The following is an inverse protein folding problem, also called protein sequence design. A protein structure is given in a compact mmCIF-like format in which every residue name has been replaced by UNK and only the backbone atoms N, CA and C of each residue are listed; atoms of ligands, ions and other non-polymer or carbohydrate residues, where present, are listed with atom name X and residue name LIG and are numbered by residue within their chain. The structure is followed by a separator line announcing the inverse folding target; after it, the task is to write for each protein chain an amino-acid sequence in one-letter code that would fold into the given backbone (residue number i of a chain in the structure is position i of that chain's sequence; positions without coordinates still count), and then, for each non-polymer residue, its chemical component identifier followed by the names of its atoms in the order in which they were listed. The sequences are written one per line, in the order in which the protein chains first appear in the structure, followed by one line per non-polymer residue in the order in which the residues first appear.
data_IF_494732184328
#
_entry.id   IF_494732184328
#
_cell.length_a   1.000
_cell.length_b   1.000
_cell.length_c   1.000
_cell.angle_alpha   90.00
_cell.angle_beta   90.00
_cell.angle_gamma   90.00
#
_symmetry.space_group_name_H-M   'P 1'
#
loop_
_entity.id
_entity.type
_entity.pdbx_description
1 polymer ?
#
# COMPACT_ATOMS: atom_id res chain seq x y z
N UNK A 1 -16.18 6.25 -0.23
CA UNK A 1 -15.37 7.40 -0.85
C UNK A 1 -14.29 6.37 -2.16
N UNK A 2 -14.28 5.49 -2.15
CA UNK A 2 -13.43 4.58 -3.09
C UNK A 2 -14.16 4.77 -4.78
N UNK A 3 -15.44 4.59 -4.66
CA UNK A 3 -15.94 5.03 -5.80
C UNK A 3 -15.83 6.28 -6.28
N UNK A 4 -15.58 6.88 -5.47
CA UNK A 4 -15.50 8.76 -5.97
C UNK A 4 -14.48 8.67 -6.03
N UNK A 5 -13.41 8.22 -5.68
CA UNK A 5 -12.12 8.55 -6.25
C UNK A 5 -12.01 8.18 -7.37
N UNK A 6 -12.47 6.91 -8.13
CA UNK A 6 -12.85 5.93 -9.48
C UNK A 6 -12.92 7.08 -9.84
N UNK A 7 -14.13 7.64 -10.08
CA UNK A 7 -14.64 8.17 -10.67
C UNK A 7 -14.17 9.58 -10.74
N UNK A 8 -13.81 10.22 -10.00
CA UNK A 8 -13.01 11.67 -10.06
C UNK A 8 -11.42 11.30 -11.16
N UNK A 9 -10.78 10.53 -10.75
CA UNK A 9 -9.73 9.90 -11.71
C UNK A 9 -9.91 9.25 -12.86
N UNK A 10 -11.21 8.97 -13.29
CA UNK A 10 -11.64 8.38 -14.62
C UNK A 10 -11.98 9.96 -15.47
N UNK A 11 -13.22 11.03 -14.76
CA UNK A 11 -13.25 12.30 -15.36
C UNK A 11 -11.01 12.88 -15.98
N UNK A 12 -10.70 13.04 -15.25
CA UNK A 12 -9.65 13.47 -15.33
C UNK A 12 -8.36 12.72 -16.15
N UNK A 13 -9.11 11.58 -16.69
CA UNK A 13 -8.28 10.32 -17.26
C UNK A 13 -6.69 10.13 -16.87
N UNK A 14 -6.75 10.24 -15.37
CA UNK A 14 -6.16 9.45 -14.61
C UNK A 14 -6.54 8.20 -13.96
N UNK A 15 -7.33 7.33 -14.23
CA UNK A 15 -7.56 5.93 -14.30
C UNK A 15 -6.92 4.76 -15.17
N UNK A 16 -6.67 4.12 -14.70
CA UNK A 16 -6.56 2.59 -15.55
C UNK A 16 -6.92 1.50 -14.72
N UNK A 17 -8.44 0.38 -15.79
CA UNK A 17 -8.36 -0.59 -14.70
C UNK A 17 -7.84 -1.56 -16.04
N UNK A 18 -6.82 -2.51 -15.39
CA UNK A 18 -6.76 -3.62 -15.68
C UNK A 18 -7.34 -5.06 -15.56
N UNK A 19 -7.80 -5.68 -16.58
CA UNK A 19 -8.80 -7.43 -15.86
C UNK A 19 -7.46 -8.24 -17.05
N UNK A 20 -7.23 -9.06 -15.95
CA UNK A 20 -7.22 -10.74 -16.43
C UNK A 20 -8.70 -11.23 -16.81
N UNK A 21 -8.85 -11.45 -17.88
CA UNK A 21 -10.39 -12.91 -18.70
C UNK A 21 -9.84 -13.90 -18.90
N UNK A 22 -10.78 -14.87 -17.90
CA UNK A 22 -11.02 -15.89 -18.95
C UNK A 22 -12.55 -16.16 -19.41
N UNK A 23 -12.66 -17.08 -20.34
CA UNK A 23 -13.85 -16.82 -20.94
C UNK A 23 -15.05 -15.58 -21.05
N UNK A 24 -14.33 -14.48 -20.90
CA UNK A 24 -14.89 -13.52 -20.91
C UNK A 24 -15.30 -13.03 -19.39
N UNK A 25 -15.24 -13.98 -18.59
CA UNK A 25 -14.93 -13.44 -17.20
C UNK A 25 -13.72 -13.03 -17.00
N UNK A 26 -13.98 -11.74 -15.58
CA UNK A 26 -13.15 -10.98 -15.27
C UNK A 26 -12.49 -11.98 -13.92
N UNK A 27 -11.36 -12.38 -13.88
CA UNK A 27 -10.37 -13.46 -12.92
C UNK A 27 -10.12 -12.70 -12.07
N UNK A 28 -9.41 -11.66 -12.38
CA UNK A 28 -8.53 -10.67 -11.44
C UNK A 28 -8.50 -9.33 -12.16
N UNK A 29 -8.82 -8.13 -11.25
CA UNK A 29 -8.55 -7.04 -11.72
C UNK A 29 -7.63 -5.96 -10.64
N UNK A 30 -7.37 -5.01 -11.31
CA UNK A 30 -5.84 -4.35 -10.59
C UNK A 30 -6.44 -3.03 -11.42
N UNK A 31 -6.57 -1.84 -10.50
CA UNK A 31 -6.73 -0.16 -10.48
C UNK A 31 -5.11 0.42 -10.09
N UNK A 32 -5.15 1.28 -11.18
CA UNK A 32 -3.79 2.26 -11.32
C UNK A 32 -4.36 3.92 -11.47
N UNK A 33 -3.72 4.65 -10.60
CA UNK A 33 -3.80 5.68 -10.26
C UNK A 33 -2.72 6.35 -11.45
N UNK A 34 -2.91 7.32 -12.55
CA UNK A 34 -1.93 7.81 -13.07
C UNK A 34 -1.67 9.21 -12.77
N UNK A 35 -0.45 9.21 -12.12
CA UNK A 35 -0.27 10.84 -11.94
C UNK A 35 1.25 11.06 -12.36
N UNK A 36 1.77 11.36 -13.44
CA UNK A 36 2.70 11.58 -14.32
C UNK A 36 3.91 12.69 -13.09
N UNK A 37 5.07 11.88 -13.05
CA UNK A 37 6.01 11.16 -13.22
C UNK A 37 5.99 9.88 -12.70
N UNK A 38 4.65 9.80 -11.85
CA UNK A 38 4.17 8.44 -11.34
C UNK A 38 2.83 7.83 -11.41
N UNK A 39 3.03 6.78 -11.23
CA UNK A 39 1.73 5.96 -10.64
C UNK A 39 1.47 5.04 -9.75
N UNK A 40 0.30 4.72 -9.24
CA UNK A 40 0.04 3.88 -7.90
C UNK A 40 -0.51 2.39 -8.57
N UNK A 41 -0.08 1.57 -8.35
CA UNK A 41 -0.87 0.35 -8.63
C UNK A 41 -2.00 0.04 -7.27
N UNK A 42 -3.03 0.86 -6.54
CA UNK A 42 -3.52 0.99 -5.41
C UNK A 42 -4.08 -0.15 -5.06
N UNK A 43 -5.20 -0.93 -6.04
CA UNK A 43 -5.69 -2.25 -5.85
C UNK A 43 -5.96 -3.36 -6.33
N UNK A 44 -5.24 -4.38 -6.07
CA UNK A 44 -5.74 -5.70 -6.56
C UNK A 44 -6.65 -6.65 -6.04
N UNK A 45 -7.77 -7.60 -6.94
CA UNK A 45 -8.54 -8.31 -6.49
C UNK A 45 -8.52 -9.42 -7.61
N UNK A 46 -9.05 -10.43 -6.78
CA UNK A 46 -9.05 -11.52 -7.63
C UNK A 46 -10.20 -12.93 -7.40
N UNK A 47 -11.07 -13.42 -7.79
CA UNK A 47 -11.64 -14.71 -8.09
C UNK A 47 -11.03 -15.92 -7.08
N UNK A 48 -11.45 -16.09 -5.72
CA UNK A 48 -10.49 -17.21 -5.13
C UNK A 48 -10.68 -18.34 -5.58
N UNK A 49 -11.73 -18.97 -6.66
CA UNK A 49 -11.91 -19.73 -7.12
C UNK A 49 -10.66 -20.09 -8.32
N UNK A 50 -10.01 -19.22 -8.20
CA UNK A 50 -8.60 -19.43 -9.54
C UNK A 50 -7.55 -19.18 -8.53
N UNK A 51 -7.21 -18.81 -7.52
CA UNK A 51 -6.34 -18.95 -6.42
C UNK A 51 -5.32 -19.59 -6.77
N UNK A 52 -5.44 -20.97 -6.78
CA UNK A 52 -4.23 -21.60 -7.29
C UNK A 52 -3.11 -21.29 -8.65
N UNK A 53 -3.94 -20.51 -9.36
CA UNK A 53 -2.92 -19.96 -10.81
C UNK A 53 -2.61 -18.76 -10.34
N UNK A 54 -2.85 -18.25 -9.17
CA UNK A 54 -2.20 -16.87 -8.72
C UNK A 54 -2.45 -15.72 -10.07
N UNK A 55 -4.10 -15.73 -10.47
CA UNK A 55 -4.48 -14.38 -11.23
C UNK A 55 -3.66 -12.77 -10.58
N UNK A 56 -4.09 -12.54 -9.38
CA UNK A 56 -3.48 -11.64 -9.04
C UNK A 56 -1.58 -11.14 -9.65
N UNK A 57 -1.35 -11.99 -9.02
CA UNK A 57 0.37 -12.12 -9.50
C UNK A 57 0.63 -12.04 -10.99
N UNK A 58 -0.04 -12.55 -11.70
CA UNK A 58 0.32 -12.54 -13.45
C UNK A 58 -0.45 -11.20 -13.99
N UNK A 59 -1.25 -10.29 -13.30
CA UNK A 59 -1.85 -9.38 -13.41
C UNK A 59 -0.92 -8.01 -12.93
N UNK A 60 0.20 -8.43 -11.81
CA UNK A 60 0.81 -7.51 -11.28
C UNK A 60 1.82 -7.68 -12.21
N UNK A 61 2.39 -8.85 -13.01
CA UNK A 61 3.80 -8.73 -13.58
C UNK A 61 3.26 -8.04 -15.42
N UNK A 62 1.98 -8.56 -15.66
CA UNK A 62 1.37 -7.50 -16.49
C UNK A 62 1.39 -5.77 -16.66
N UNK A 63 1.28 -5.96 -15.28
CA UNK A 63 0.88 -4.22 -15.07
C UNK A 63 2.51 -3.67 -14.79
N UNK A 64 4.07 -4.53 -14.81
CA UNK A 64 5.17 -3.82 -15.00
C UNK A 64 5.25 -3.06 -16.68
N UNK A 65 4.44 -3.45 -17.43
CA UNK A 65 4.44 -2.74 -18.86
C UNK A 65 4.10 -1.55 -18.40
N UNK A 66 3.86 -0.46 -17.51
CA UNK A 66 3.23 0.84 -16.91
C UNK A 66 4.29 1.64 -16.96
N UNK A 67 5.75 1.12 -16.76
CA UNK A 67 6.98 2.02 -16.23
C UNK A 67 7.74 1.87 -17.76
N UNK A 68 6.98 1.26 -19.02
CA UNK A 68 7.00 1.44 -20.09
C UNK A 68 6.72 2.58 -21.14
N UNK A 69 5.73 2.99 -20.46
CA UNK A 69 5.36 4.06 -21.00
C UNK A 69 5.73 5.76 -20.95
N UNK A 70 5.11 6.46 -21.86
CA UNK A 70 6.26 7.70 -21.77
C UNK A 70 5.33 8.34 -20.57
N UNK A 71 6.17 9.10 -19.94
CA UNK A 71 6.00 10.05 -18.73
C UNK A 71 5.24 9.23 -17.41
N UNK A 72 5.75 8.14 -17.42
CA UNK A 72 5.57 7.58 -16.47
C UNK A 72 7.56 6.77 -16.13
N UNK A 73 7.66 7.09 -15.01
CA UNK A 73 9.13 7.14 -14.65
C UNK A 73 9.11 5.97 -13.30
N UNK A 74 7.87 6.00 -12.22
CA UNK A 74 8.20 4.92 -11.56
C UNK A 74 6.71 4.75 -10.61
N UNK A 75 6.43 3.69 -10.27
CA UNK A 75 5.09 2.85 -10.02
C UNK A 75 5.27 2.23 -8.35
N UNK A 76 4.50 2.84 -7.81
CA UNK A 76 4.28 2.30 -6.31
C UNK A 76 2.82 0.98 -6.26
N UNK A 77 3.70 0.36 -5.12
CA UNK A 77 2.45 -1.21 -5.66
C UNK A 77 1.32 -0.63 -4.32
N UNK A 78 1.30 0.61 -3.63
CA UNK A 78 0.48 0.87 -2.33
C UNK A 78 0.57 -0.41 -1.36
N UNK A 79 1.73 -1.37 -1.46
CA UNK A 79 1.01 -2.45 -0.20
C UNK A 79 1.56 -2.05 0.79
N UNK A 80 0.95 -2.61 1.82
CA UNK A 80 1.74 -2.95 3.59
C UNK A 80 3.32 -3.32 3.10
N UNK A 81 4.31 -3.15 3.99
CA UNK A 81 5.16 -2.86 4.44
C UNK A 81 5.93 -4.78 4.40
N UNK A 82 6.67 -5.60 4.20
CA UNK A 82 6.43 -6.96 4.26
C UNK A 82 5.63 -7.67 3.51
N UNK A 83 4.74 -7.55 2.36
CA UNK A 83 3.92 -8.10 1.54
C UNK A 83 4.54 -9.10 0.15
N UNK A 84 4.16 -10.86 0.96
CA UNK A 84 5.03 -11.65 0.66
C UNK A 84 4.63 -11.42 -1.73
N UNK A 85 3.67 -11.31 -1.50
CA UNK A 85 3.77 -11.53 -3.38
C UNK A 85 3.77 -10.18 -4.11
N UNK A 86 4.04 -9.08 -3.24
CA UNK A 86 4.34 -8.01 -3.73
C UNK A 86 5.93 -8.08 -3.53
N UNK A 87 6.48 -8.05 -2.75
CA UNK A 87 8.23 -8.18 -2.32
C UNK A 87 8.67 -9.54 -3.71
N UNK A 88 8.00 -10.40 -3.72
CA UNK A 88 8.81 -11.12 -4.74
C UNK A 88 8.30 -10.43 -5.94
N UNK A 89 7.82 -9.73 -6.72
CA UNK A 89 8.09 -8.72 -8.14
C UNK A 89 8.32 -7.56 -7.71
N UNK A 90 8.27 -6.76 -6.99
CA UNK A 90 8.31 -5.20 -6.59
C UNK A 90 9.76 -5.37 -5.87
N UNK A 91 11.01 -4.82 -6.47
CA UNK A 91 12.64 -5.05 -5.77
C UNK A 91 12.96 -3.56 -5.15
N UNK A 92 11.88 -2.48 -6.38
CA UNK A 92 12.50 -0.81 -5.25
C UNK A 92 11.38 -1.17 -3.92
N UNK A 93 11.99 0.17 -3.09
CA UNK A 93 11.11 -0.02 -1.75
C UNK A 93 11.49 1.86 -2.14
N UNK A 94 10.52 2.53 -1.24
CA UNK A 94 10.19 4.12 -1.20
C UNK A 94 9.90 4.35 0.03
N UNK A 95 10.82 5.56 0.67
CA UNK A 95 10.29 5.58 1.71
C UNK A 95 9.10 6.53 2.05
N UNK A 96 7.95 6.02 2.72
CA UNK A 96 7.04 6.82 3.14
C UNK A 96 6.98 7.51 4.45
N UNK A 97 6.49 8.58 4.64
CA UNK A 97 6.27 8.96 6.18
C UNK A 97 5.18 9.22 5.84
N UNK A 98 4.44 9.12 7.40
CA UNK A 98 3.18 9.38 7.93
C UNK A 98 3.03 11.13 8.17
N UNK A 99 2.40 12.16 8.23
CA UNK A 99 2.15 13.32 8.75
C UNK A 99 0.67 13.30 9.50
N UNK A 100 1.27 13.82 10.95
CA UNK A 100 -0.27 13.92 11.42
C UNK A 100 -0.22 15.61 11.21
N UNK A 101 -1.19 16.41 11.30
CA UNK A 101 -1.09 17.86 11.02
C UNK A 101 -2.57 18.21 12.03
N UNK A 102 -2.58 19.24 13.25
CA UNK A 102 -3.66 19.69 13.92
C UNK A 102 -4.46 21.11 12.86
N UNK A 103 -5.76 20.63 13.01
CA UNK A 103 -6.74 21.37 12.31
C UNK A 103 -7.61 22.18 12.92
N UNK A 104 -7.21 23.63 12.65
CA UNK A 104 -8.06 24.52 13.05
C UNK A 104 -8.62 24.84 14.37
N UNK A 105 -7.82 25.92 15.36
CA UNK A 105 -8.61 26.05 16.97
C UNK A 105 -7.55 25.43 18.19
N UNK A 106 -7.84 26.38 19.14
CA UNK A 106 -7.18 25.73 20.50
C UNK A 106 -7.39 24.80 21.15
N UNK A 107 -8.71 24.19 21.24
CA UNK A 107 -9.28 23.17 21.89
C UNK A 107 -8.67 22.20 20.74
N UNK A 108 -9.24 22.07 19.36
CA UNK A 108 -8.95 20.95 18.88
C UNK A 108 -6.89 20.82 18.81
N UNK A 109 -6.22 21.72 18.71
CA UNK A 109 -4.73 21.78 18.83
C UNK A 109 -4.44 21.40 20.43
N UNK A 110 -4.81 21.61 21.32
CA UNK A 110 -4.75 20.83 22.44
C UNK A 110 -5.44 19.23 22.29
N UNK A 111 -6.32 18.87 22.09
CA UNK A 111 -6.61 17.61 21.99
C UNK A 111 -5.28 16.78 21.16
N UNK A 112 -4.90 17.53 20.22
CA UNK A 112 -3.98 16.59 19.27
C UNK A 112 -2.70 16.42 19.86
N UNK A 113 -2.45 17.15 20.48
CA UNK A 113 -1.00 17.40 21.51
C UNK A 113 -1.07 16.26 22.18
N UNK A 114 -2.20 15.97 23.07
CA UNK A 114 -2.50 14.91 23.94
C UNK A 114 -2.50 13.57 23.13
N UNK A 115 -3.42 13.59 21.99
CA UNK A 115 -3.32 12.35 21.16
C UNK A 115 -1.53 11.82 20.71
N UNK A 116 -0.89 12.68 20.29
CA UNK A 116 0.26 12.34 19.87
C UNK A 116 1.41 12.42 21.18
N UNK A 117 1.44 12.41 22.48
CA UNK A 117 1.94 12.72 23.30
C UNK A 117 1.37 10.86 23.74
N UNK A 118 -0.05 10.74 24.04
CA UNK A 118 -0.24 9.22 23.97
C UNK A 118 0.31 7.92 22.85
N UNK A 119 0.05 8.60 21.84
CA UNK A 119 1.08 7.56 20.55
C UNK A 119 2.30 7.41 21.22
N UNK A 120 3.17 8.47 21.34
CA UNK A 120 4.74 8.37 21.36
C UNK A 120 4.73 7.44 22.76
N UNK A 121 3.57 7.65 23.86
CA UNK A 121 4.36 6.63 25.17
C UNK A 121 3.67 5.33 24.64
N UNK A 122 2.66 5.48 24.23
CA UNK A 122 2.34 3.67 23.38
C UNK A 122 3.64 3.28 22.83
N UNK A 123 4.26 3.61 21.84
CA UNK A 123 5.69 3.63 21.28
C UNK A 123 6.77 3.15 21.77
N UNK A 124 6.97 3.90 22.79
CA UNK A 124 8.02 3.48 23.77
C UNK A 124 7.79 2.19 24.80
N UNK A 125 6.54 2.21 25.10
CA UNK A 125 6.47 0.84 25.74
C UNK A 125 6.53 -0.31 24.77
N UNK A 126 5.65 -0.45 23.55
CA UNK A 126 6.27 -1.71 22.64
C UNK A 126 7.66 -1.47 22.10
N UNK A 127 8.63 -0.92 22.37
CA UNK A 127 9.61 -0.81 21.91
C UNK A 127 10.59 -1.47 23.39
N UNK A 128 10.09 -1.32 24.46
CA UNK A 128 10.54 -2.24 25.88
C UNK A 128 10.20 -3.29 25.68
N UNK A 129 8.91 -3.63 25.48
CA UNK A 129 8.54 -4.71 25.52
C UNK A 129 8.99 -5.64 24.61
N UNK A 130 9.41 -5.48 23.38
CA UNK A 130 9.92 -5.87 22.71
C UNK A 130 11.46 -6.35 22.41
N UNK A 131 12.38 -5.01 23.47
CA UNK A 131 13.53 -5.56 23.75
C UNK A 131 13.25 -6.86 25.16
N UNK A 132 12.68 -6.79 25.77
CA UNK A 132 12.54 -7.84 26.61
C UNK A 132 12.13 -8.98 26.24
N UNK A 133 12.02 -9.11 25.12
CA UNK A 133 11.37 -10.68 24.68
C UNK A 133 12.58 -11.39 24.49
N UNK A 134 13.69 -10.48 23.74
CA UNK A 134 14.98 -10.96 22.83
C UNK A 134 16.40 -10.55 24.05
N UNK A 135 15.93 -11.30 25.49
CA UNK A 135 16.96 -11.76 26.15
C UNK A 135 17.37 -13.48 25.77
N UNK A 136 18.73 -14.00 25.44
CA UNK A 136 18.90 -15.21 25.37
C UNK A 136 19.01 -15.91 27.08
N UNK A 137 18.89 -16.93 27.06
CA UNK A 137 19.17 -17.21 28.07
C UNK A 137 20.48 -18.00 28.14
N UNK A 138 21.30 -17.37 28.97
CA UNK A 138 22.95 -17.22 29.18
C UNK A 138 23.02 -17.92 30.50
N UNK A 139 22.18 -19.54 30.80
CA UNK A 139 23.60 -19.48 32.17
C UNK A 139 23.34 -21.37 31.45
N UNK A 140 24.04 -21.95 31.81
CA UNK A 140 25.36 -22.07 32.34
C UNK A 140 25.87 -23.94 31.96
N UNK A 141 26.68 -24.20 32.13
CA UNK A 141 28.19 -25.12 32.54
C UNK A 141 29.08 -25.81 31.63
#
# INVERSE_FOLDING_TARGET
LFRNALHGAANEGKLELLALRLDGRAIAMLVNFLTPPGAFSFKTAFDEDYARFSPGVLLQIHNLALLERDGIEWCDSCAAQDHPMIDSIWSGRRAIGRYSVAIRGPVRRAGFALLLAAEKAKGRLRQINAGKIHKPNEMSS
#
